data_IF_686069999115
#
_entry.id   IF_686069999115
#
_cell.length_a   1.000
_cell.length_b   1.000
_cell.length_c   1.000
_cell.angle_alpha   90.00
_cell.angle_beta   90.00
_cell.angle_gamma   90.00
#
_symmetry.space_group_name_H-M   'P 1'
#
loop_
_entity.id
_entity.type
_entity.pdbx_description
1 polymer ?
#
# COMPACT_ATOMS: atom_id res chain seq x y z
N UNK A 1 29.25 -18.07 11.33
CA UNK A 1 28.83 -17.89 9.68
C UNK A 1 27.43 -17.60 9.37
N UNK A 2 26.43 -16.99 10.05
CA UNK A 2 25.66 -17.02 9.72
C UNK A 2 25.16 -15.35 9.43
N UNK A 3 26.45 -14.09 9.81
CA UNK A 3 26.19 -12.99 9.56
C UNK A 3 25.81 -12.73 8.50
N UNK A 4 26.81 -12.91 7.85
CA UNK A 4 26.90 -12.67 5.80
C UNK A 4 25.61 -13.22 5.19
N UNK A 5 24.90 -13.95 6.06
CA UNK A 5 24.44 -14.90 4.97
C UNK A 5 22.79 -13.80 5.42
N UNK A 6 22.60 -13.79 6.34
CA UNK A 6 21.34 -13.11 6.78
C UNK A 6 21.76 -11.01 6.56
N UNK A 7 22.71 -10.81 6.61
CA UNK A 7 23.07 -9.23 5.89
C UNK A 7 22.56 -9.27 4.30
N UNK A 8 23.01 -10.27 3.74
CA UNK A 8 22.50 -10.56 2.21
C UNK A 8 21.29 -10.63 2.28
N UNK A 9 20.33 -11.62 2.80
CA UNK A 9 18.98 -11.38 3.02
C UNK A 9 18.28 -10.27 3.33
N UNK A 10 18.88 -9.22 4.41
CA UNK A 10 18.59 -8.21 4.24
C UNK A 10 18.57 -7.22 3.43
N UNK A 11 19.47 -6.99 2.07
CA UNK A 11 19.78 -6.64 1.33
C UNK A 11 19.00 -6.48 0.08
N UNK A 12 18.44 -7.81 0.31
CA UNK A 12 17.58 -8.34 -0.90
C UNK A 12 15.98 -7.84 -0.39
N UNK A 13 15.74 -7.86 0.52
CA UNK A 13 14.19 -7.06 1.19
C UNK A 13 14.11 -6.07 1.10
N UNK A 14 15.11 -4.87 1.12
CA UNK A 14 15.57 -3.62 1.53
C UNK A 14 15.21 -2.69 0.05
N UNK A 15 16.14 -4.12 -0.93
CA UNK A 15 15.81 -3.48 -2.90
C UNK A 15 14.62 -3.81 -3.52
N UNK A 16 13.71 -5.22 -2.66
CA UNK A 16 12.42 -5.24 -3.15
C UNK A 16 11.78 -4.65 -2.40
N UNK A 17 11.72 -4.51 -1.23
CA UNK A 17 10.73 -2.97 -0.69
C UNK A 17 11.16 -2.02 -1.54
N UNK A 18 11.92 -0.99 -2.22
CA UNK A 18 12.00 -0.06 -2.47
C UNK A 18 11.86 -0.52 -4.22
N UNK A 19 12.20 -1.47 -4.68
CA UNK A 19 11.43 -1.72 -6.10
C UNK A 19 11.26 -3.01 -5.85
N UNK A 20 9.60 -3.26 -6.02
CA UNK A 20 9.17 -4.83 -5.98
C UNK A 20 9.53 -5.88 -7.46
N UNK A 21 9.68 -5.15 -8.34
CA UNK A 21 9.99 -5.17 -10.12
C UNK A 21 11.51 -5.41 -10.17
N UNK A 22 12.31 -5.24 -9.42
CA UNK A 22 13.81 -5.18 -9.48
C UNK A 22 14.00 -6.66 -9.97
N UNK A 23 14.81 -7.22 -11.45
CA UNK A 23 14.93 -8.40 -11.40
C UNK A 23 16.12 -9.17 -10.76
N UNK A 24 15.88 -10.56 -10.80
CA UNK A 24 16.66 -11.52 -10.05
C UNK A 24 18.54 -10.79 -10.72
N UNK A 25 18.73 -10.66 -11.81
CA UNK A 25 19.71 -10.38 -12.60
C UNK A 25 20.40 -9.12 -11.77
N UNK A 26 20.03 -7.83 -11.64
CA UNK A 26 19.94 -6.52 -10.82
C UNK A 26 20.09 -6.87 -9.47
N UNK A 27 19.08 -7.77 -8.63
CA UNK A 27 19.46 -8.04 -7.52
C UNK A 27 20.78 -9.01 -7.20
N UNK A 28 20.98 -9.74 -8.23
CA UNK A 28 22.60 -10.80 -8.22
C UNK A 28 23.60 -10.06 -8.21
N UNK A 29 23.50 -8.58 -8.75
CA UNK A 29 24.58 -7.52 -9.04
C UNK A 29 24.41 -6.68 -7.94
N UNK A 30 23.46 -6.05 -7.58
CA UNK A 30 23.29 -5.58 -6.27
C UNK A 30 24.19 -6.22 -5.24
N UNK A 31 23.92 -7.52 -4.78
CA UNK A 31 24.00 -8.31 -3.81
C UNK A 31 25.47 -9.12 -3.54
N UNK A 32 26.62 -9.01 -4.80
CA UNK A 32 26.91 -9.42 -4.89
C UNK A 32 27.21 -11.20 -5.38
N UNK A 33 25.78 -11.75 -5.85
CA UNK A 33 24.99 -13.13 -5.62
C UNK A 33 25.30 -13.35 -7.18
N UNK A 34 24.93 -14.74 -7.13
CA UNK A 34 24.74 -15.56 -8.34
C UNK A 34 22.94 -15.25 -8.70
N UNK A 35 22.84 -14.94 -10.12
CA UNK A 35 21.00 -14.76 -10.19
C UNK A 35 20.41 -15.96 -9.57
N UNK A 36 20.96 -17.40 -10.02
CA UNK A 36 20.68 -18.52 -9.12
C UNK A 36 20.25 -18.79 -7.09
N UNK A 37 21.45 -17.87 -7.16
CA UNK A 37 21.22 -18.00 -5.69
C UNK A 37 20.84 -17.32 -4.79
N UNK A 38 20.82 -15.39 -5.91
CA UNK A 38 19.09 -14.88 -5.84
C UNK A 38 17.90 -15.13 -5.60
N UNK A 39 17.58 -15.89 -6.77
CA UNK A 39 16.13 -16.89 -7.32
C UNK A 39 15.85 -17.17 -5.82
N UNK A 40 16.95 -18.35 -5.44
CA UNK A 40 16.96 -19.71 -4.33
C UNK A 40 16.68 -18.64 -2.48
N UNK A 41 17.28 -17.45 -2.45
CA UNK A 41 16.92 -16.63 -1.05
C UNK A 41 15.63 -15.87 -1.13
N UNK A 42 15.24 -15.30 -1.93
CA UNK A 42 14.08 -14.96 -2.75
C UNK A 42 12.51 -15.95 -1.87
N UNK A 43 12.84 -16.85 -3.15
CA UNK A 43 12.18 -18.53 -2.48
C UNK A 43 11.96 -18.29 -1.05
N UNK A 44 13.09 -18.45 -0.58
CA UNK A 44 13.06 -18.85 0.98
C UNK A 44 12.17 -17.98 1.90
N UNK A 45 12.79 -16.20 1.25
CA UNK A 45 12.30 -15.00 1.83
C UNK A 45 10.49 -15.43 1.97
N UNK A 46 10.33 -15.48 0.63
CA UNK A 46 8.79 -15.62 0.83
C UNK A 46 8.25 -16.95 1.51
N UNK A 47 8.86 -17.96 1.28
CA UNK A 47 8.42 -19.69 2.02
C UNK A 47 8.46 -19.09 3.62
N UNK A 48 9.14 -18.63 4.41
CA UNK A 48 9.37 -17.69 5.46
C UNK A 48 8.28 -16.65 5.91
N UNK A 49 7.97 -16.22 5.00
CA UNK A 49 6.35 -15.01 5.45
C UNK A 49 7.21 -14.07 5.41
N UNK A 50 8.85 -13.86 5.18
CA UNK A 50 9.58 -12.47 5.32
C UNK A 50 8.69 -11.26 4.44
N UNK A 51 8.61 -11.87 2.89
CA UNK A 51 7.68 -11.15 1.81
C UNK A 51 6.56 -11.80 2.17
N UNK A 52 5.57 -11.03 2.34
CA UNK A 52 4.32 -11.18 2.20
C UNK A 52 3.83 -11.42 0.97
N UNK A 53 4.48 -10.68 -0.27
CA UNK A 53 3.50 -10.49 -1.57
C UNK A 53 3.87 -9.04 -2.07
N UNK A 54 3.93 -9.26 -3.36
CA UNK A 54 4.03 -7.79 -4.60
C UNK A 54 3.01 -7.27 -4.69
N UNK A 55 2.99 -5.96 -4.80
CA UNK A 55 1.73 -5.34 -4.46
C UNK A 55 2.47 -4.04 -5.23
N UNK A 56 1.54 -2.95 -6.57
CA UNK A 56 1.50 -1.60 -6.86
C UNK A 56 1.35 -1.06 -5.42
N UNK A 57 1.70 0.43 -5.96
CA UNK A 57 1.24 1.62 -4.71
C UNK A 57 0.47 2.10 -5.79
N UNK A 58 -0.92 2.49 -5.23
CA UNK A 58 -2.06 3.13 -6.34
C UNK A 58 -2.46 3.91 -5.61
N UNK A 59 -2.68 5.26 -6.59
CA UNK A 59 -3.15 6.28 -6.44
C UNK A 59 -4.79 6.35 -6.57
N UNK A 60 -4.90 6.03 -5.26
CA UNK A 60 -6.79 5.79 -4.88
C UNK A 60 -7.71 7.08 -5.57
N UNK A 61 -6.87 8.30 -5.26
CA UNK A 61 -8.27 9.42 -5.43
C UNK A 61 -8.41 8.99 -7.24
N UNK A 62 -7.16 8.94 -8.00
CA UNK A 62 -7.47 8.57 -9.11
C UNK A 62 -8.16 8.03 -9.81
N UNK A 63 -8.85 6.62 -8.82
CA UNK A 63 -9.58 5.93 -8.98
C UNK A 63 -11.17 6.26 -8.34
N UNK A 64 -11.27 7.22 -8.25
CA UNK A 64 -12.57 7.63 -7.84
C UNK A 64 -12.67 7.57 -5.86
N UNK A 65 -11.82 6.92 -5.28
CA UNK A 65 -11.52 6.52 -4.02
C UNK A 65 -11.13 8.09 -3.12
N UNK A 66 -11.16 9.01 -3.52
CA UNK A 66 -10.41 10.56 -2.98
C UNK A 66 -10.42 10.40 -1.30
N UNK A 67 -11.40 9.97 -0.43
CA UNK A 67 -11.67 9.76 0.76
C UNK A 67 -11.06 8.44 1.86
N UNK A 68 -10.07 9.27 3.11
CA UNK A 68 -9.48 8.25 3.79
C UNK A 68 -9.72 8.11 4.99
N UNK A 69 -10.47 7.04 5.81
CA UNK A 69 -10.43 7.46 7.42
C UNK A 69 -10.27 5.93 8.05
N UNK A 70 -9.39 6.54 9.54
CA UNK A 70 -9.65 5.59 10.14
C UNK A 70 -10.88 5.49 11.09
N UNK A 71 -11.51 4.21 11.17
CA UNK A 71 -12.11 3.88 11.95
C UNK A 71 -11.98 2.71 12.86
N UNK A 72 -11.90 3.47 13.98
CA UNK A 72 -11.59 2.27 15.84
C UNK A 72 -12.84 2.08 15.95
N UNK A 73 -12.73 0.96 16.45
CA UNK A 73 -14.12 -0.08 16.83
C UNK A 73 -13.71 -0.72 18.16
N UNK A 74 -15.24 -0.34 19.04
CA UNK A 74 -14.99 -0.77 20.15
C UNK A 74 -16.17 -1.86 20.69
N UNK A 75 -15.69 -2.73 21.20
CA UNK A 75 -16.74 -4.09 21.36
C UNK A 75 -17.67 -3.85 22.18
N UNK A 76 -19.51 -4.12 22.34
CA UNK A 76 -20.20 -3.81 23.04
C UNK A 76 -20.24 -5.02 24.21
N UNK A 77 -20.01 -6.44 23.40
CA UNK A 77 -19.91 -7.57 24.36
C UNK A 77 -18.53 -8.50 24.02
N UNK A 78 -18.02 -8.02 25.23
CA UNK A 78 -16.28 -8.51 25.08
C UNK A 78 -16.13 -10.26 25.04
N UNK A 79 -17.50 -10.85 25.89
CA UNK A 79 -17.47 -12.06 25.57
C UNK A 79 -18.11 -12.71 24.46
N UNK A 80 -18.21 -12.18 23.32
CA UNK A 80 -18.33 -12.91 21.82
C UNK A 80 -16.92 -13.04 21.60
N UNK A 81 -16.84 -14.33 20.51
CA UNK A 81 -15.45 -14.63 20.14
C UNK A 81 -14.95 -13.23 19.44
N UNK A 82 -13.82 -13.30 19.67
CA UNK A 82 -12.94 -12.10 19.19
C UNK A 82 -12.30 -12.26 17.36
N UNK A 83 -13.37 -12.85 16.64
CA UNK A 83 -13.25 -12.92 15.11
C UNK A 83 -13.54 -11.99 14.25
N UNK A 84 -13.54 -10.90 14.72
CA UNK A 84 -14.06 -9.42 13.92
C UNK A 84 -13.25 -8.98 12.89
N UNK A 85 -12.07 -9.80 12.94
CA UNK A 85 -11.40 -9.27 11.12
C UNK A 85 -11.43 -10.05 10.07
N UNK A 86 -12.02 -11.25 10.50
CA UNK A 86 -12.34 -12.56 9.99
C UNK A 86 -14.04 -11.82 9.08
N UNK A 87 -14.85 -11.85 9.90
CA UNK A 87 -15.98 -10.83 9.54
C UNK A 87 -16.23 -10.01 8.73
N UNK A 88 -14.69 -9.36 9.14
CA UNK A 88 -14.69 -7.75 7.76
C UNK A 88 -13.95 -8.40 6.60
N UNK A 89 -13.34 -9.28 6.60
CA UNK A 89 -12.62 -9.53 5.41
C UNK A 89 -12.99 -9.11 4.04
N UNK A 90 -14.59 -9.21 4.05
CA UNK A 90 -15.07 -9.44 2.70
C UNK A 90 -15.38 -7.99 2.11
N UNK A 91 -15.27 -6.74 3.51
CA UNK A 91 -14.96 -5.38 2.52
C UNK A 91 -14.04 -5.09 1.64
N UNK A 92 -14.45 -4.75 0.48
CA UNK A 92 -13.14 -3.93 -0.14
C UNK A 92 -12.77 -2.78 -0.04
N UNK A 93 -13.76 -1.79 0.95
CA UNK A 93 -13.63 -0.78 0.86
C UNK A 93 -12.35 -0.88 2.24
N UNK A 94 -12.43 -1.93 2.77
CA UNK A 94 -11.39 -1.63 4.26
C UNK A 94 -9.75 -2.13 3.53
N UNK A 95 -8.89 -1.26 3.61
CA UNK A 95 -7.74 -1.73 3.14
C UNK A 95 -6.71 -2.29 4.05
N UNK A 96 -6.93 -2.05 5.68
CA UNK A 96 -6.10 -2.25 6.66
C UNK A 96 -7.05 -2.63 7.81
N UNK A 97 -6.55 -3.62 9.08
CA UNK A 97 -7.24 -4.19 10.21
C UNK A 97 -6.27 -4.52 10.74
N UNK A 98 -6.17 -3.91 12.21
CA UNK A 98 -5.33 -4.08 13.26
C UNK A 98 -5.85 -4.55 14.53
N UNK A 99 -5.74 -5.01 15.11
CA UNK A 99 -5.93 -5.80 16.13
C UNK A 99 -5.02 -4.58 17.58
N UNK A 100 -5.72 -3.19 18.24
CA UNK A 100 -5.21 -2.44 19.08
C UNK A 100 -5.11 -2.72 20.30
N UNK A 101 -4.16 -2.33 20.98
CA UNK A 101 -4.53 -2.33 22.55
C UNK A 101 -5.21 -0.67 23.21
N UNK A 102 -5.59 -0.71 24.02
CA UNK A 102 -6.33 0.48 24.48
C UNK A 102 -8.11 0.39 24.92
N UNK A 103 -8.49 1.52 24.73
CA UNK A 103 -10.05 1.86 24.78
C UNK A 103 -10.79 1.58 23.37
N UNK A 104 -10.15 1.00 22.39
CA UNK A 104 -10.43 0.74 20.90
C UNK A 104 -9.67 -0.82 20.87
N UNK A 105 -10.57 -1.72 20.48
CA UNK A 105 -10.15 -3.08 20.43
C UNK A 105 -9.45 -3.04 18.91
N UNK A 106 -10.00 -2.86 17.85
CA UNK A 106 -9.94 -2.68 16.39
C UNK A 106 -9.49 -1.54 16.03
N UNK A 107 -8.32 -0.56 14.71
CA UNK A 107 -8.18 -0.01 13.86
C UNK A 107 -8.39 -0.30 12.53
N UNK A 108 -9.42 -0.05 11.79
CA UNK A 108 -9.71 -0.30 10.05
C UNK A 108 -9.15 1.41 9.90
N UNK A 109 -8.23 1.16 8.52
CA UNK A 109 -8.23 2.43 7.37
C UNK A 109 -9.14 1.85 6.29
N UNK A 110 -10.14 2.73 5.61
CA UNK A 110 -11.31 2.64 4.67
C UNK A 110 -10.53 3.24 3.71
N UNK A 111 -10.88 3.39 2.58
CA UNK A 111 -11.07 4.31 1.71
C UNK A 111 -12.71 4.42 1.00
N UNK A 112 -13.26 5.22 0.28
CA UNK A 112 -14.32 5.89 -0.11
C UNK A 112 -14.47 6.83 -1.16
N UNK A 113 -15.07 7.03 -1.84
CA UNK A 113 -15.65 8.58 -2.86
C UNK A 113 -16.37 8.81 -2.13
N UNK A 114 -17.30 9.44 -1.35
CA UNK A 114 -17.84 9.88 -0.71
C UNK A 114 -18.16 10.39 0.32
N UNK A 115 -18.66 11.08 1.30
CA UNK A 115 -19.09 11.25 2.80
C UNK A 115 -20.13 10.37 3.10
N UNK A 116 -21.48 9.93 2.50
CA UNK A 116 -22.59 9.18 2.14
C UNK A 116 -22.17 7.74 1.95
N UNK A 117 -21.43 7.63 1.10
CA UNK A 117 -20.65 5.84 0.72
C UNK A 117 -19.48 5.54 2.18
N UNK A 118 -19.13 6.11 3.10
CA UNK A 118 -18.18 6.15 4.04
C UNK A 118 -19.24 5.91 5.29
N UNK A 119 -20.49 6.97 5.44
CA UNK A 119 -21.41 6.40 6.57
C UNK A 119 -22.13 5.25 6.09
N UNK A 120 -22.19 5.35 4.92
CA UNK A 120 -22.76 3.47 4.37
C UNK A 120 -22.46 2.17 4.47
N UNK A 121 -20.95 2.44 4.57
CA UNK A 121 -19.71 1.35 4.71
C UNK A 121 -20.01 1.40 6.40
N UNK A 122 -19.74 2.56 7.23
CA UNK A 122 -19.75 2.45 8.49
C UNK A 122 -21.43 1.79 9.22
N UNK A 123 -22.67 1.61 8.42
CA UNK A 123 -23.65 1.40 9.05
C UNK A 123 -23.28 -0.41 9.05
N UNK A 124 -22.54 -0.75 7.47
CA UNK A 124 -22.67 -2.32 7.31
C UNK A 124 -21.51 -2.79 8.34
N UNK A 125 -20.60 -2.36 8.92
CA UNK A 125 -19.48 -2.51 9.32
C UNK A 125 -20.09 -2.58 11.06
N UNK A 126 -21.19 -1.82 11.74
CA UNK A 126 -21.67 -1.53 12.76
C UNK A 126 -22.43 -2.58 13.03
N UNK A 127 -23.14 -2.96 12.15
CA UNK A 127 -24.43 -4.38 11.76
C UNK A 127 -23.67 -5.60 11.76
N UNK A 128 -22.53 -5.56 10.77
CA UNK A 128 -21.69 -7.18 10.66
C UNK A 128 -20.86 -7.67 11.95
N UNK A 129 -20.27 -6.50 12.71
CA UNK A 129 -19.30 -6.64 13.68
C UNK A 129 -20.06 -6.77 14.94
N UNK A 130 -21.22 -6.10 15.03
CA UNK A 130 -21.60 -5.54 16.30
C UNK A 130 -20.96 -5.10 17.26
N UNK A 131 -20.55 -3.60 16.70
CA UNK A 131 -19.35 -2.47 17.31
C UNK A 131 -19.80 -1.30 17.25
N UNK A 132 -19.81 -0.63 18.45
CA UNK A 132 -19.63 1.48 18.18
C UNK A 132 -18.10 1.58 17.37
N UNK A 133 -18.62 2.35 16.79
CA UNK A 133 -16.89 2.91 15.90
C UNK A 133 -17.05 4.67 16.29
N UNK A 134 -15.18 4.89 15.49
CA UNK A 134 -15.51 6.16 16.16
C UNK A 134 -14.61 6.53 14.89
N UNK A 135 -15.04 8.02 14.40
CA UNK A 135 -14.38 7.48 12.68
C UNK A 135 -13.39 8.83 13.10
N UNK A 136 -12.23 9.08 12.56
CA UNK A 136 -11.57 10.12 11.74
C UNK A 136 -10.97 10.33 10.43
N UNK A 137 -10.92 11.15 9.52
CA UNK A 137 -10.73 11.69 8.20
C UNK A 137 -9.37 11.68 7.94
N UNK A 138 -8.93 11.66 7.12
CA UNK A 138 -7.77 11.88 6.79
C UNK A 138 -7.50 13.03 6.29
N UNK A 139 -7.42 14.29 6.30
CA UNK A 139 -7.36 15.60 5.29
C UNK A 139 -6.35 16.06 4.48
N UNK A 140 -5.06 15.57 4.82
CA UNK A 140 -4.19 14.85 3.90
C UNK A 140 -3.03 14.21 3.90
N UNK A 141 -2.61 13.53 3.25
CA UNK A 141 -1.95 12.34 2.97
C UNK A 141 -0.24 12.63 2.87
N UNK A 142 0.39 12.85 3.32
CA UNK A 142 1.88 13.26 2.85
C UNK A 142 3.08 12.16 2.21
N UNK A 143 2.67 10.35 3.16
CA UNK A 143 3.65 9.69 2.26
C UNK A 143 2.64 8.52 3.03
N UNK A 144 2.68 7.28 2.45
CA UNK A 144 1.42 6.24 2.81
C UNK A 144 2.37 4.95 2.32
N UNK A 145 2.50 3.72 2.85
CA UNK A 145 2.92 2.56 2.53
C UNK A 145 4.73 2.72 2.21
N UNK A 146 5.39 3.78 2.54
CA UNK A 146 6.90 3.97 2.76
C UNK A 146 7.51 2.79 3.14
N UNK A 147 8.42 1.75 2.90
CA UNK A 147 9.39 0.80 3.40
C UNK A 147 10.03 1.56 4.78
N UNK A 148 9.86 1.13 5.94
CA UNK A 148 10.37 1.52 6.89
C UNK A 148 11.97 1.12 6.89
N UNK A 149 12.48 1.75 7.36
CA UNK A 149 14.46 1.15 7.91
C UNK A 149 15.36 1.41 6.66
N UNK A 150 14.66 3.00 5.86
CA UNK A 150 15.38 2.50 4.64
C UNK A 150 15.41 3.80 4.14
N UNK A 151 16.37 4.71 4.80
CA UNK A 151 16.65 6.33 4.78
C UNK A 151 17.33 6.51 3.23
N UNK A 152 18.47 5.39 3.28
CA UNK A 152 19.27 5.82 2.32
C UNK A 152 19.12 5.75 0.81
N UNK A 153 18.37 4.58 0.30
CA UNK A 153 17.97 4.22 -0.58
C UNK A 153 16.68 4.80 -1.19
N UNK A 154 15.58 4.69 0.12
CA UNK A 154 14.47 5.81 -0.55
C UNK A 154 15.06 7.28 -1.56
N UNK A 155 15.60 7.85 -1.30
CA UNK A 155 16.21 9.15 -1.96
C UNK A 155 16.57 9.01 -2.96
N UNK A 156 16.69 7.90 -3.63
CA UNK A 156 17.12 7.61 -5.24
C UNK A 156 15.81 6.97 -5.88
N UNK A 157 15.32 6.08 -5.07
CA UNK A 157 14.13 5.57 -5.69
C UNK A 157 12.71 6.85 -6.11
N UNK A 158 12.62 7.65 -5.12
CA UNK A 158 11.73 8.61 -4.61
C UNK A 158 11.80 9.54 -5.49
N UNK A 159 12.86 10.15 -5.96
CA UNK A 159 13.22 10.75 -7.16
C UNK A 159 13.30 10.13 -8.19
N UNK A 160 13.25 8.99 -8.97
CA UNK A 160 13.20 8.30 -10.12
C UNK A 160 11.51 7.93 -10.05
N UNK A 161 10.78 7.76 -9.34
CA UNK A 161 9.49 7.79 -9.56
C UNK A 161 8.43 8.83 -9.77
N UNK A 162 9.22 10.58 -8.74
CA UNK A 162 8.71 11.68 -9.13
C UNK A 162 9.05 12.25 -10.27
N UNK A 163 10.01 12.02 -10.67
CA UNK A 163 10.57 11.92 -12.17
C UNK A 163 9.78 11.19 -13.25
N UNK A 164 9.14 10.07 -12.73
CA UNK A 164 8.24 9.53 -13.84
C UNK A 164 6.88 9.79 -14.25
N UNK A 165 6.62 10.33 -13.06
CA UNK A 165 5.22 10.75 -12.75
C UNK A 165 5.32 12.67 -13.68
N UNK A 166 6.34 13.14 -13.33
CA UNK A 166 6.53 14.20 -13.90
C UNK A 166 6.65 13.69 -15.83
N UNK A 167 7.38 12.91 -16.08
CA UNK A 167 7.24 12.61 -17.47
C UNK A 167 6.13 12.40 -18.12
N UNK A 168 4.94 11.22 -17.31
CA UNK A 168 4.18 10.84 -17.53
C UNK A 168 3.16 12.27 -17.79
N UNK A 169 3.32 12.83 -16.49
CA UNK A 169 1.88 14.19 -16.94
C UNK A 169 2.25 15.04 -17.99
N UNK A 170 3.56 15.32 -18.44
CA UNK A 170 4.17 16.22 -18.99
C UNK A 170 3.55 15.32 -20.80
N UNK A 171 3.69 14.33 -20.87
CA UNK A 171 3.25 13.05 -21.97
C UNK A 171 2.17 13.35 -22.44
N UNK A 172 1.29 13.38 -21.25
CA UNK A 172 -0.28 13.52 -21.24
C UNK A 172 -0.80 14.90 -21.74
N UNK A 173 0.17 16.31 -21.15
CA UNK A 173 -0.17 17.58 -21.75
C UNK A 173 -0.08 17.60 -22.63
N UNK A 174 1.21 17.07 -23.30
CA UNK A 174 1.25 17.53 -25.01
C UNK A 174 0.41 17.02 -25.95
N UNK A 175 0.12 15.29 -25.49
CA UNK A 175 -1.03 14.30 -26.42
C UNK A 175 -2.41 15.25 -26.27
N UNK A 176 -2.74 16.10 -25.60
CA UNK A 176 -3.90 16.72 -25.27
C UNK A 176 -4.04 18.28 -26.33
N UNK A 177 -2.70 18.47 -25.81
CA UNK A 177 -2.41 20.03 -27.11
C UNK A 177 -2.01 19.77 -28.43
N UNK A 178 -1.79 18.40 -29.30
CA UNK A 178 -1.85 18.12 -30.44
C UNK A 178 -3.27 17.83 -30.37
N UNK A 179 -4.25 17.34 -29.90
CA UNK A 179 -5.49 17.02 -30.24
C UNK A 179 -6.34 18.31 -30.16
N UNK A 180 -6.08 19.05 -29.41
CA UNK A 180 -6.70 20.79 -29.91
C UNK A 180 -6.24 21.08 -30.93
N UNK A 181 -4.96 21.21 -31.52
CA UNK A 181 -4.71 21.78 -32.75
C UNK A 181 -5.41 21.19 -33.97
N UNK A 182 -5.89 19.88 -33.86
CA UNK A 182 -6.51 19.28 -35.12
C UNK A 182 -7.77 19.65 -35.09
N UNK A 183 -8.71 20.12 -34.25
CA UNK A 183 -9.92 20.39 -34.13
C UNK A 183 -10.07 21.87 -35.12
N UNK A 184 -9.04 22.97 -34.96
CA UNK A 184 -8.75 23.92 -35.77
C UNK A 184 -8.33 24.51 -36.21
N UNK A 185 -8.76 24.01 -37.45
CA UNK A 185 -9.08 24.01 -38.62
C UNK A 185 -9.93 24.05 -39.39
N UNK A 186 -10.27 25.56 -39.93
CA UNK A 186 -11.59 25.83 -40.70
C UNK A 186 -11.43 25.35 -42.04
N UNK A 187 -12.79 24.46 -42.57
CA UNK A 187 -12.99 24.50 -43.90
C UNK A 187 -13.05 25.57 -44.66
#
# INVERSE_FOLDING_TARGET
>A
MSDDVESKDRLILELLAADGRMSYTDLGKATGLSTSAVHQRVKRLEQRGLILGYGATVNHAELGLPLTAFVALTLIDPHLPDDYAERLRHFPEIESCWSVAGEDSYILKVRSSTPAELEALLTRVRQTAHVTTRTTIVLSTYYENRPVGHAEIAHQTSARAATLAAELAAAQAATLAAQADAEDTPA
#
